data_IF_873232992402
#
_entry.id   IF_873232992402
#
_cell.length_a   1.000
_cell.length_b   1.000
_cell.length_c   1.000
_cell.angle_alpha   90.00
_cell.angle_beta   90.00
_cell.angle_gamma   90.00
#
_symmetry.space_group_name_H-M   'P 1'
#
loop_
_entity.id
_entity.type
_entity.pdbx_description
1 polymer ?
#
# COMPACT_ATOMS: atom_id res chain seq x y z
N UNK A 1 7.08 0.52 -22.61
CA UNK A 1 6.37 -0.12 -21.18
C UNK A 1 5.52 1.30 -20.84
N UNK A 2 4.58 1.48 -20.52
CA UNK A 2 3.92 1.97 -19.78
C UNK A 2 4.55 2.26 -17.98
N UNK A 3 4.62 3.24 -17.41
CA UNK A 3 4.60 3.22 -15.98
C UNK A 3 3.78 2.70 -15.33
N UNK A 4 2.44 2.32 -16.04
CA UNK A 4 0.74 2.47 -15.37
C UNK A 4 0.88 1.33 -13.71
N UNK A 5 1.51 0.30 -13.79
CA UNK A 5 1.43 -0.64 -12.74
C UNK A 5 2.93 -0.20 -12.15
N UNK A 6 4.08 0.41 -12.16
CA UNK A 6 4.77 0.60 -11.74
C UNK A 6 5.03 0.36 -10.33
N UNK A 7 3.86 1.22 -10.02
CA UNK A 7 3.73 1.62 -8.49
C UNK A 7 3.68 0.19 -7.79
N UNK A 8 2.55 -0.66 -8.23
CA UNK A 8 2.24 -1.84 -7.60
C UNK A 8 3.64 -2.94 -7.92
N UNK A 9 3.68 -2.89 -8.70
CA UNK A 9 5.26 -3.95 -9.24
C UNK A 9 6.33 -3.67 -8.01
N UNK A 10 7.03 -2.39 -7.82
CA UNK A 10 7.41 -1.41 -6.60
C UNK A 10 7.13 -1.89 -5.47
N UNK A 11 6.04 -1.59 -5.36
CA UNK A 11 4.95 -1.82 -3.65
C UNK A 11 5.27 -3.69 -3.54
N UNK A 12 5.18 -4.55 -4.31
CA UNK A 12 5.33 -5.95 -4.48
C UNK A 12 6.93 -6.40 -4.25
N UNK A 13 7.45 -5.77 -4.73
CA UNK A 13 9.03 -6.32 -4.83
C UNK A 13 9.90 -5.71 -3.22
N UNK A 14 9.00 -4.40 -2.92
CA UNK A 14 9.20 -4.29 -1.70
C UNK A 14 8.95 -5.04 -0.43
N UNK A 15 7.80 -5.61 -0.60
CA UNK A 15 7.33 -6.26 0.59
C UNK A 15 8.15 -8.06 0.31
N UNK A 16 8.37 -8.17 -0.32
CA UNK A 16 9.44 -9.63 -1.25
C UNK A 16 11.14 -9.33 -0.63
N UNK A 17 11.10 -7.89 -0.51
CA UNK A 17 12.35 -7.72 0.69
C UNK A 17 12.24 -7.59 1.45
N UNK A 18 11.36 -6.98 2.45
CA UNK A 18 11.15 -6.52 3.72
C UNK A 18 11.77 -7.53 4.85
N UNK A 19 12.10 -8.66 4.44
CA UNK A 19 12.54 -9.56 5.35
C UNK A 19 14.06 -9.51 5.52
N UNK A 20 14.75 -8.70 4.24
CA UNK A 20 16.53 -8.95 3.78
C UNK A 20 16.69 -7.51 4.37
N UNK A 21 15.74 -7.00 5.13
CA UNK A 21 16.19 -4.95 5.91
C UNK A 21 15.90 -4.04 4.97
N UNK A 22 16.29 -2.95 5.72
CA UNK A 22 16.05 -1.59 4.72
C UNK A 22 17.60 -1.13 3.81
N UNK A 23 17.74 -1.49 3.46
CA UNK A 23 19.32 -1.01 2.47
C UNK A 23 18.89 -0.22 1.34
N UNK A 24 20.06 0.06 0.72
CA UNK A 24 19.64 1.24 -0.45
C UNK A 24 18.94 0.94 -1.07
N UNK A 25 18.74 -0.31 -1.95
CA UNK A 25 18.11 -0.57 -2.87
C UNK A 25 16.51 -0.14 -2.59
N UNK A 26 16.27 -0.41 -1.15
CA UNK A 26 14.75 -0.30 -0.66
C UNK A 26 14.75 1.28 -0.43
N UNK A 27 15.42 2.05 0.01
CA UNK A 27 15.81 3.56 0.24
C UNK A 27 15.55 4.05 -1.60
N UNK A 28 15.99 3.76 -2.18
CA UNK A 28 15.61 4.22 -4.14
C UNK A 28 14.53 4.10 -3.93
N UNK A 29 14.31 2.97 -3.79
CA UNK A 29 12.55 2.37 -4.04
C UNK A 29 11.51 3.24 -3.31
N UNK A 30 11.34 2.96 -1.95
CA UNK A 30 10.77 4.35 -1.53
C UNK A 30 10.82 5.73 -1.64
N UNK A 31 11.94 6.55 -2.15
CA UNK A 31 11.89 7.41 -2.77
C UNK A 31 11.00 7.75 -3.94
N UNK A 32 11.21 6.61 -4.65
CA UNK A 32 10.60 6.62 -6.19
C UNK A 32 9.22 6.75 -5.93
N UNK A 33 8.51 5.65 -4.77
CA UNK A 33 7.53 5.99 -4.37
C UNK A 33 6.54 7.03 -4.53
N UNK A 34 7.15 7.75 -2.74
CA UNK A 34 7.04 9.13 -3.11
C UNK A 34 7.14 9.89 -4.14
N UNK A 35 7.69 9.90 -5.38
CA UNK A 35 7.62 10.69 -6.57
C UNK A 35 6.84 10.27 -7.49
N UNK A 36 6.38 9.31 -7.00
CA UNK A 36 4.81 8.52 -8.19
C UNK A 36 3.66 8.95 -7.01
N UNK A 37 3.55 9.70 -5.76
CA UNK A 37 2.65 9.77 -5.37
C UNK A 37 1.53 11.14 -5.36
N UNK A 38 0.30 10.66 -5.77
CA UNK A 38 -0.39 12.28 -6.45
C UNK A 38 -0.51 13.24 -5.08
N UNK A 39 -1.01 14.38 -5.23
CA UNK A 39 -1.01 15.25 -4.33
C UNK A 39 -2.35 14.73 -3.12
N UNK A 40 -3.13 13.73 -3.65
CA UNK A 40 -4.32 13.27 -2.47
C UNK A 40 -3.62 11.67 -1.93
N UNK A 41 -2.59 11.63 -2.15
CA UNK A 41 -1.88 10.45 -1.53
C UNK A 41 -2.26 9.09 -2.73
N UNK A 42 -3.39 9.19 -3.65
CA UNK A 42 -3.01 8.02 -4.49
C UNK A 42 -2.16 7.97 -5.37
N UNK A 43 -2.35 6.43 -6.07
CA UNK A 43 -1.51 6.05 -6.97
C UNK A 43 -1.99 5.76 -8.16
N UNK A 44 -1.20 5.80 -9.29
CA UNK A 44 -1.64 5.88 -10.69
C UNK A 44 -1.51 4.43 -10.69
N UNK A 45 -2.44 3.83 -11.48
CA UNK A 45 -2.46 2.23 -12.41
C UNK A 45 -3.42 2.83 -13.73
N UNK A 46 -2.28 2.31 -14.54
CA UNK A 46 -2.76 2.47 -15.98
C UNK A 46 -3.57 4.07 -16.38
N UNK A 47 -2.61 5.24 -15.38
CA UNK A 47 -3.09 6.08 -15.87
C UNK A 47 -4.16 7.15 -14.93
N UNK A 48 -5.15 6.34 -14.16
CA UNK A 48 -6.05 6.82 -13.16
C UNK A 48 -5.35 5.94 -11.87
N UNK A 49 -5.98 6.91 -10.51
CA UNK A 49 -5.49 6.69 -9.77
C UNK A 49 -6.52 5.12 -9.10
N UNK A 50 -5.92 4.54 -7.95
CA UNK A 50 -6.29 3.19 -8.14
C UNK A 50 -6.33 2.86 -6.24
N UNK A 51 -7.52 2.37 -5.87
CA UNK A 51 -7.33 1.41 -4.81
C UNK A 51 -6.16 0.83 -4.51
N UNK A 52 -6.33 -0.40 -5.17
CA UNK A 52 -5.84 -1.44 -4.98
C UNK A 52 -3.94 -1.10 -5.32
N UNK A 53 -3.48 -0.06 -5.64
CA UNK A 53 -2.09 0.37 -5.95
C UNK A 53 -1.82 1.34 -4.50
N UNK A 54 -2.94 2.24 -3.75
CA UNK A 54 -2.69 2.62 -2.47
C UNK A 54 -2.20 1.38 -1.67
N UNK A 55 -3.08 0.50 -1.54
CA UNK A 55 -3.10 -1.12 -0.64
C UNK A 55 -1.59 -1.34 -0.67
N UNK A 56 -1.31 -1.87 -2.26
CA UNK A 56 -0.20 -2.75 -2.22
C UNK A 56 1.03 -1.15 -1.39
N UNK A 57 1.35 -0.15 -1.74
CA UNK A 57 2.02 0.35 -1.04
C UNK A 57 2.08 0.79 0.33
N UNK A 58 0.88 0.73 0.71
CA UNK A 58 0.90 0.31 2.52
C UNK A 58 0.83 -0.78 3.09
N UNK A 59 1.14 -2.30 2.00
CA UNK A 59 1.41 -3.23 2.80
C UNK A 59 2.96 -3.31 2.84
N UNK A 60 3.41 -2.55 1.44
CA UNK A 60 4.65 -2.73 1.47
C UNK A 60 5.10 -1.95 3.17
N UNK A 61 4.99 -0.81 2.94
CA UNK A 61 5.48 0.12 3.98
C UNK A 61 5.24 -0.80 5.24
N UNK A 62 3.92 -1.47 5.56
CA UNK A 62 4.15 -2.13 6.83
C UNK A 62 4.44 -3.53 7.01
N UNK A 63 5.53 -3.89 5.78
CA UNK A 63 6.33 -5.44 5.58
C UNK A 63 7.14 -4.42 6.66
N UNK A 64 7.57 -3.29 5.82
CA UNK A 64 8.86 -2.66 6.33
C UNK A 64 9.18 -2.15 7.85
N UNK A 65 7.61 -2.21 8.56
CA UNK A 65 7.83 -1.58 9.87
C UNK A 65 7.62 0.09 9.65
N UNK A 66 7.25 0.38 8.65
CA UNK A 66 7.20 2.39 8.83
C UNK A 66 5.37 2.59 8.49
N UNK A 67 5.40 3.63 9.11
CA UNK A 67 4.18 4.30 8.92
C UNK A 67 4.46 5.59 8.19
N UNK A 68 3.14 5.09 7.82
CA UNK A 68 2.65 6.10 6.00
C UNK A 68 2.79 8.07 6.60
N UNK A 69 2.34 8.20 7.88
CA UNK A 69 2.16 9.28 8.22
C UNK A 69 4.03 10.17 8.55
N UNK A 70 4.86 9.29 9.14
CA UNK A 70 6.00 9.44 9.41
C UNK A 70 6.94 9.53 8.06
N UNK A 71 6.70 8.44 7.05
CA UNK A 71 7.33 8.52 5.95
C UNK A 71 6.94 9.37 4.79
N UNK A 72 5.76 9.70 4.98
CA UNK A 72 5.34 10.59 3.72
C UNK A 72 4.73 12.38 3.91
N UNK A 73 4.46 12.22 5.54
CA UNK A 73 3.73 13.10 5.83
C UNK A 73 1.92 13.24 6.30
N UNK A 74 1.52 14.23 6.20
CA UNK A 74 -0.21 14.17 6.67
C UNK A 74 -1.16 13.85 5.09
N UNK A 75 -0.38 14.18 4.46
CA UNK A 75 -0.86 13.46 2.83
C UNK A 75 -0.16 12.14 2.28
N UNK A 76 -0.60 11.08 2.69
CA UNK A 76 0.31 9.70 2.23
C UNK A 76 -0.61 8.80 1.42
N UNK A 77 -0.11 7.48 1.65
CA UNK A 77 -1.24 6.11 0.83
C UNK A 77 -2.52 5.98 1.58
N UNK A 78 -2.63 5.80 3.50
CA UNK A 78 -3.52 5.91 3.54
C UNK A 78 -4.86 6.30 3.38
N UNK A 79 -4.29 8.16 3.88
CA UNK A 79 -4.80 9.11 3.35
C UNK A 79 -5.83 9.30 1.92
N UNK A 80 -4.61 8.50 1.00
CA UNK A 80 -4.95 8.48 -0.76
C UNK A 80 -6.14 7.14 -0.76
N UNK A 81 -5.90 5.81 0.10
CA UNK A 81 -6.96 4.87 -0.13
C UNK A 81 -8.18 4.95 0.79
N UNK A 82 -8.12 6.31 1.47
CA UNK A 82 -9.78 6.66 2.22
C UNK A 82 -9.94 7.46 1.19
N UNK A 83 -9.97 7.70 0.51
CA UNK A 83 -10.67 8.62 -0.98
C UNK A 83 -11.40 7.85 -1.67
N UNK A 84 -11.24 6.29 -1.50
CA UNK A 84 -12.02 5.27 -2.36
C UNK A 84 -12.97 4.37 -1.94
N UNK A 85 -12.58 4.98 0.05
CA UNK A 85 -14.08 4.62 0.46
C UNK A 85 -15.40 5.06 0.22
N UNK A 86 -16.53 4.00 0.32
CA UNK A 86 -17.89 4.25 -0.13
C UNK A 86 -18.25 4.34 1.28
N UNK A 87 -20.12 4.54 1.18
CA UNK A 87 -20.65 5.15 2.59
C UNK A 87 -20.69 3.68 3.39
N UNK A 88 -21.52 2.26 2.37
CA UNK A 88 -21.56 1.30 2.82
C UNK A 88 -20.07 0.73 3.47
N UNK A 89 -19.07 1.33 3.94
CA UNK A 89 -17.94 0.23 4.33
C UNK A 89 -16.63 -0.14 2.95
N UNK A 90 -17.49 0.12 1.89
CA UNK A 90 -16.64 -0.82 1.01
C UNK A 90 -15.74 0.07 0.14
N UNK A 91 -14.57 -0.49 -0.73
CA UNK A 91 -13.64 0.66 -1.45
C UNK A 91 -14.47 0.18 -2.93
N UNK A 92 -13.96 1.58 -3.37
CA UNK A 92 -14.39 1.61 -5.08
C UNK A 92 -12.90 1.57 -5.68
N UNK A 93 -12.67 0.56 -6.96
CA UNK A 93 -11.54 0.37 -7.64
C UNK A 93 -11.04 1.77 -7.90
N UNK A 94 -11.62 2.58 -8.64
CA UNK A 94 -11.80 3.87 -8.95
C UNK A 94 -12.19 5.02 -8.51
N UNK A 95 -11.71 6.17 -8.27
CA UNK A 95 -12.43 7.52 -7.61
C UNK A 95 -13.76 7.90 -8.52
N UNK A 96 -14.03 7.85 -9.74
CA UNK A 96 -15.17 7.73 -10.56
C UNK A 96 -16.05 6.57 -10.33
N UNK A 97 -16.00 5.90 -9.65
CA UNK A 97 -16.47 4.64 -9.20
C UNK A 97 -17.48 4.93 -8.16
N UNK A 98 -19.39 4.65 -7.97
CA UNK A 98 -19.87 5.09 -7.27
C UNK A 98 -20.95 3.57 -6.43
N UNK A 99 -19.88 2.41 -6.93
CA UNK A 99 -19.54 1.44 -6.06
C UNK A 99 -18.10 0.78 -5.45
N UNK A 100 -18.67 -0.08 -4.20
CA UNK A 100 -17.75 -0.81 -3.90
C UNK A 100 -17.39 -2.18 -4.55
N UNK A 101 -16.27 -2.22 -4.86
CA UNK A 101 -15.52 -3.42 -5.64
C UNK A 101 -14.79 -4.60 -4.46
N UNK A 102 -14.94 -5.76 -4.91
CA UNK A 102 -14.83 -6.97 -4.17
C UNK A 102 -13.04 -7.00 -3.97
N UNK A 103 -12.20 -6.81 -5.04
CA UNK A 103 -10.86 -6.40 -4.96
C UNK A 103 -10.49 -5.45 -4.18
N UNK A 104 -10.92 -4.39 -4.64
CA UNK A 104 -10.47 -3.40 -4.20
C UNK A 104 -10.51 -3.29 -2.18
N UNK A 105 -11.97 -3.83 -2.01
CA UNK A 105 -12.27 -3.99 -0.47
C UNK A 105 -11.38 -5.58 -0.13
N UNK A 106 -10.90 -6.17 0.09
CA UNK A 106 -9.99 -7.08 0.12
C UNK A 106 -8.84 -6.27 0.18
N UNK A 107 -8.28 -5.83 -1.00
CA UNK A 107 -6.88 -5.25 -0.76
C UNK A 107 -6.98 -4.28 0.38
N UNK A 108 -7.67 -3.17 0.61
CA UNK A 108 -7.72 -2.07 1.45
C UNK A 108 -7.97 -2.65 3.07
N UNK A 109 -8.65 -4.18 2.92
CA UNK A 109 -8.80 -4.83 4.46
C UNK A 109 -6.96 -4.97 4.80
N UNK A 110 -6.43 -6.01 3.67
CA UNK A 110 -5.09 -6.56 4.06
C UNK A 110 -4.26 -5.01 4.76
N UNK A 111 -4.19 -3.96 3.86
CA UNK A 111 -3.68 -3.16 4.24
C UNK A 111 -4.08 -2.25 5.41
N UNK A 112 -4.93 -2.15 5.86
CA UNK A 112 -5.35 -1.42 6.96
C UNK A 112 -5.17 -2.59 8.44
N UNK A 113 -5.28 -3.96 8.15
CA UNK A 113 -4.74 -4.60 8.84
C UNK A 113 -3.79 -4.49 9.11
N UNK A 114 -2.80 -4.67 8.27
CA UNK A 114 -1.18 -4.61 8.10
C UNK A 114 -0.97 -3.73 8.80
N UNK A 115 -1.52 -2.52 8.74
CA UNK A 115 -1.21 -1.05 9.43
C UNK A 115 -1.35 -1.40 10.95
N UNK A 116 -2.33 -1.79 11.52
CA UNK A 116 -3.09 -2.39 12.45
C UNK A 116 -1.75 -2.97 13.48
N UNK A 117 -1.16 -4.11 12.99
CA UNK A 117 -0.11 -4.54 12.92
C UNK A 117 0.83 -4.16 13.16
N UNK A 118 1.47 -2.95 12.60
CA UNK A 118 2.59 -2.53 12.66
C UNK A 118 3.12 -1.97 14.05
N UNK A 119 2.95 -2.37 14.87
CA UNK A 119 3.94 -2.40 16.47
C UNK A 119 4.10 -3.96 16.24
N UNK A 120 3.91 -5.15 16.25
CA UNK A 120 3.99 -6.35 15.77
C UNK A 120 4.85 -7.05 14.25
N UNK A 121 5.22 -5.74 13.93
CA UNK A 121 5.91 -6.51 12.74
C UNK A 121 5.04 -6.07 11.07
N UNK A 122 3.74 -5.73 11.43
CA UNK A 122 2.72 -5.35 9.91
C UNK A 122 2.89 -6.35 8.93
N UNK A 123 3.52 -7.42 9.16
CA UNK A 123 3.24 -8.17 7.47
C UNK A 123 2.03 -9.39 8.28
N UNK A 124 0.82 -9.26 7.11
CA UNK A 124 -0.44 -10.37 7.30
C UNK A 124 -0.07 -11.44 6.60
N UNK A 125 0.82 -11.61 6.18
CA UNK A 125 1.48 -13.16 5.41
C UNK A 125 2.46 -13.70 6.26
N UNK A 126 2.74 -13.43 7.50
CA UNK A 126 3.48 -14.55 8.09
C UNK A 126 2.88 -15.61 9.11
N UNK A 127 3.30 -16.49 8.53
CA UNK A 127 2.24 -17.75 9.51
C UNK A 127 2.64 -17.95 10.83
N UNK A 128 1.84 -18.64 11.97
CA UNK A 128 2.03 -18.56 13.46
C UNK A 128 3.28 -19.98 13.34
N UNK A 129 3.05 -20.77 12.37
CA UNK A 129 3.50 -22.02 12.41
C UNK A 129 4.89 -21.58 12.30
N UNK A 130 5.56 -20.33 11.45
CA UNK A 130 6.99 -20.38 11.05
C UNK A 130 8.11 -19.56 12.30
N UNK A 131 7.37 -19.16 13.15
CA UNK A 131 7.87 -18.91 14.29
C UNK A 131 8.05 -19.85 15.23
N UNK A 132 7.38 -21.35 15.52
CA UNK A 132 7.44 -22.54 15.89
C UNK A 132 8.52 -23.50 14.98
N UNK A 133 8.96 -22.96 14.02
CA UNK A 133 10.00 -24.00 13.82
C UNK A 133 11.49 -23.21 13.81
#
# INVERSE_FOLDING_TARGET
VSGASEADMTAMALQALAPYGRDETVERALAWLKEQMQPDGTFLAYGEPSAESCAQVLLALAALGIDPEQEFGSVNPETGLAEFRQADGSYAHLLTDTEGNLMATEQAMLALCALERLPDGGCVYESKYREAA
#
